data_IF_628740943715
#
_entry.id   IF_628740943715
#
_cell.length_a   1.000
_cell.length_b   1.000
_cell.length_c   1.000
_cell.angle_alpha   90.00
_cell.angle_beta   90.00
_cell.angle_gamma   90.00
#
_symmetry.space_group_name_H-M   'P 1'
#
loop_
_entity.id
_entity.type
_entity.pdbx_description
1 polymer ?
#
# COMPACT_ATOMS: atom_id res chain seq x y z
N UNK A 1 -55.35 67.86 -50.27
CA UNK A 1 -55.63 67.95 -48.26
C UNK A 1 -55.18 67.10 -48.21
N UNK A 2 -54.06 66.84 -47.57
CA UNK A 2 -53.09 65.72 -47.09
C UNK A 2 -53.82 65.12 -45.27
N UNK A 3 -53.93 63.64 -45.66
CA UNK A 3 -54.24 62.94 -44.05
C UNK A 3 -53.21 61.99 -43.73
N UNK A 4 -52.75 62.66 -42.70
CA UNK A 4 -51.28 61.81 -42.13
C UNK A 4 -51.99 60.82 -41.75
N UNK A 5 -51.43 59.40 -41.53
CA UNK A 5 -51.76 58.33 -40.95
C UNK A 5 -50.44 57.96 -39.91
N UNK A 6 -50.62 57.89 -38.63
CA UNK A 6 -49.37 57.76 -37.84
C UNK A 6 -49.75 56.18 -37.69
N UNK A 7 -48.34 55.21 -37.95
CA UNK A 7 -48.82 54.01 -37.26
C UNK A 7 -47.57 53.75 -35.96
N UNK A 8 -48.43 53.57 -35.06
CA UNK A 8 -47.67 53.32 -33.63
C UNK A 8 -47.29 52.01 -34.04
N UNK A 9 -45.32 51.42 -34.16
CA UNK A 9 -44.74 50.33 -33.90
C UNK A 9 -44.75 50.06 -32.41
N UNK A 10 -45.74 49.19 -31.77
CA UNK A 10 -45.75 48.62 -30.54
C UNK A 10 -44.30 47.52 -30.80
N UNK A 11 -42.64 47.75 -29.95
CA UNK A 11 -41.99 47.28 -29.89
C UNK A 11 -42.50 45.97 -28.62
N UNK A 12 -42.62 44.86 -28.53
CA UNK A 12 -42.77 43.47 -27.73
C UNK A 12 -41.39 42.91 -27.53
N UNK A 13 -40.70 43.85 -25.52
CA UNK A 13 -39.92 42.73 -25.68
C UNK A 13 -40.05 41.38 -24.91
N UNK A 14 -39.05 40.73 -25.20
CA UNK A 14 -39.06 39.07 -25.11
C UNK A 14 -38.38 39.12 -24.28
N UNK A 15 -38.95 39.18 -23.33
CA UNK A 15 -37.61 38.90 -21.89
C UNK A 15 -37.80 36.86 -21.80
N UNK A 16 -36.71 36.79 -22.41
CA UNK A 16 -36.41 35.05 -22.60
C UNK A 16 -35.75 35.33 -20.83
N UNK A 17 -36.82 34.61 -20.05
CA UNK A 17 -35.46 34.10 -18.55
C UNK A 17 -34.63 32.85 -19.15
N UNK A 18 -33.55 32.80 -19.03
CA UNK A 18 -32.46 32.13 -19.48
C UNK A 18 -32.38 30.92 -18.09
N UNK A 19 -33.44 30.08 -17.64
CA UNK A 19 -33.31 28.96 -16.74
C UNK A 19 -31.37 28.61 -16.94
N UNK A 20 -30.85 29.05 -15.78
CA UNK A 20 -29.12 28.69 -16.11
C UNK A 20 -30.01 26.94 -15.18
N UNK A 21 -30.08 25.70 -15.45
CA UNK A 21 -30.30 24.80 -14.77
C UNK A 21 -28.60 24.73 -14.90
N UNK A 22 -28.29 24.70 -13.00
CA UNK A 22 -27.26 24.57 -12.12
C UNK A 22 -27.13 22.81 -12.69
N UNK A 23 -26.78 22.08 -13.31
CA UNK A 23 -26.01 21.03 -13.51
C UNK A 23 -25.64 20.26 -12.27
N UNK A 24 -26.56 19.84 -11.15
CA UNK A 24 -25.49 19.06 -10.06
C UNK A 24 -24.53 18.40 -10.35
N UNK A 25 -24.11 18.16 -9.97
CA UNK A 25 -23.03 16.90 -10.69
C UNK A 25 -23.22 15.98 -9.59
N UNK A 26 -23.14 14.66 -10.67
CA UNK A 26 -24.04 13.75 -9.90
C UNK A 26 -23.32 13.51 -8.38
N UNK A 27 -23.62 12.75 -7.47
CA UNK A 27 -23.57 12.84 -6.20
C UNK A 27 -22.16 11.45 -6.44
N UNK A 28 -20.93 11.30 -6.34
CA UNK A 28 -19.76 10.39 -6.47
C UNK A 28 -20.07 8.80 -6.06
N UNK A 29 -21.17 8.86 -5.26
CA UNK A 29 -21.91 7.67 -4.31
C UNK A 29 -22.41 7.10 -5.74
N UNK A 30 -23.12 7.66 -6.41
CA UNK A 30 -24.17 7.63 -7.39
C UNK A 30 -23.17 7.01 -8.46
N UNK A 31 -22.25 7.50 -8.61
CA UNK A 31 -21.45 6.81 -9.65
C UNK A 31 -20.41 5.94 -9.23
N UNK A 32 -20.19 5.69 -8.25
CA UNK A 32 -19.21 4.70 -7.70
C UNK A 32 -20.22 4.12 -6.80
N UNK A 33 -20.68 3.25 -6.40
CA UNK A 33 -21.51 2.76 -5.67
C UNK A 33 -20.45 1.67 -4.64
N UNK A 34 -19.52 1.18 -5.47
CA UNK A 34 -18.50 0.40 -4.59
C UNK A 34 -17.00 0.46 -5.02
N UNK A 35 -16.27 0.44 -3.78
CA UNK A 35 -15.13 0.95 -3.57
C UNK A 35 -13.93 -0.46 -3.65
N UNK A 36 -13.24 -0.95 -4.11
CA UNK A 36 -12.57 -1.89 -4.15
C UNK A 36 -11.13 -1.14 -3.45
N UNK A 37 -11.01 -2.04 -2.44
CA UNK A 37 -9.33 -1.59 -1.77
C UNK A 37 -8.75 -3.28 -2.22
N UNK A 38 -7.40 -2.76 -2.04
CA UNK A 38 -6.56 -3.91 -1.81
C UNK A 38 -5.43 -3.57 -1.35
N UNK A 39 -4.49 -4.53 -0.92
CA UNK A 39 -3.07 -4.39 -0.31
C UNK A 39 -2.10 -5.66 -1.06
N UNK A 40 -1.24 -5.11 -0.87
CA UNK A 40 0.15 -5.93 -1.66
C UNK A 40 -0.03 -7.35 -0.05
N UNK A 41 0.26 -8.37 -0.85
CA UNK A 41 0.45 -9.68 0.42
C UNK A 41 1.59 -9.68 0.97
N UNK A 42 1.53 -9.64 2.58
CA UNK A 42 2.07 -9.84 3.71
C UNK A 42 2.29 -11.08 4.23
N UNK A 43 1.38 -11.38 4.04
CA UNK A 43 0.31 -13.17 4.71
C UNK A 43 -0.18 -13.74 4.00
N UNK A 44 -1.04 -15.01 4.52
CA UNK A 44 -1.60 -15.72 4.09
C UNK A 44 -3.16 -15.08 3.45
N UNK A 45 -4.18 -15.20 2.50
CA UNK A 45 -5.17 -14.29 2.40
C UNK A 45 -6.50 -14.35 3.70
N UNK A 46 -6.41 -15.83 4.26
CA UNK A 46 -7.40 -15.91 5.30
C UNK A 46 -7.10 -14.87 6.93
N UNK A 47 -6.02 -14.57 6.68
CA UNK A 47 -5.58 -13.27 7.93
C UNK A 47 -5.55 -12.15 7.41
N UNK A 48 -5.15 -11.84 6.24
CA UNK A 48 -5.47 -10.32 5.49
C UNK A 48 -6.42 -10.28 5.78
N UNK A 49 -7.96 -10.70 5.15
CA UNK A 49 -9.32 -10.25 5.39
C UNK A 49 -9.44 -10.32 6.91
N UNK A 50 -8.97 -11.41 7.48
CA UNK A 50 -9.75 -11.22 9.30
C UNK A 50 -8.89 -10.16 9.72
N UNK A 51 -7.89 -9.95 9.59
CA UNK A 51 -7.53 -8.60 10.27
C UNK A 51 -8.19 -7.15 9.53
N UNK A 52 -8.08 -7.15 8.30
CA UNK A 52 -8.97 -5.87 7.23
C UNK A 52 -10.22 -5.41 7.23
N UNK A 53 -10.92 -6.68 7.47
CA UNK A 53 -12.46 -6.35 7.24
C UNK A 53 -13.12 -5.91 7.79
N UNK A 54 -12.95 -5.60 9.46
CA UNK A 54 -13.29 -4.17 10.39
C UNK A 54 -13.07 -2.82 9.71
N UNK A 55 -12.02 -2.77 8.75
CA UNK A 55 -11.25 -1.46 8.28
C UNK A 55 -12.00 -1.07 7.24
N UNK A 56 -12.76 -2.01 6.47
CA UNK A 56 -13.76 -1.92 5.13
C UNK A 56 -15.24 -1.56 5.69
N UNK A 57 -15.51 -2.23 6.79
CA UNK A 57 -16.96 -1.88 7.27
C UNK A 57 -16.63 -0.34 7.89
N UNK A 58 -15.81 0.29 8.44
CA UNK A 58 -15.27 1.38 9.07
C UNK A 58 -15.79 2.54 8.02
N UNK A 59 -14.94 1.85 6.55
CA UNK A 59 -14.26 3.23 5.72
C UNK A 59 -15.82 2.81 4.55
N UNK A 60 -17.01 1.61 4.67
CA UNK A 60 -17.95 1.54 3.93
C UNK A 60 -19.02 2.65 5.06
N UNK A 61 -19.10 2.46 6.02
CA UNK A 61 -19.91 3.80 7.01
C UNK A 61 -19.67 4.86 6.76
N UNK A 62 -18.27 4.98 6.80
CA UNK A 62 -17.86 6.61 6.86
C UNK A 62 -17.68 7.10 5.64
N UNK A 63 -17.75 6.77 4.26
CA UNK A 63 -17.89 7.13 3.13
C UNK A 63 -19.73 7.04 2.68
N UNK A 64 -20.08 5.64 3.09
CA UNK A 64 -21.48 5.85 2.87
C UNK A 64 -21.79 4.99 1.39
N UNK A 65 -20.67 4.17 0.73
CA UNK A 65 -20.57 3.43 -0.09
C UNK A 65 -19.90 1.99 0.24
N UNK A 66 -20.28 1.13 -0.09
CA UNK A 66 -19.47 -0.29 0.10
C UNK A 66 -17.78 0.14 -0.20
N UNK A 67 -17.48 -0.87 0.61
CA UNK A 67 -16.03 -0.68 0.75
C UNK A 67 -15.50 -2.16 1.15
N UNK A 68 -14.89 -3.09 -0.45
CA UNK A 68 -14.39 -4.37 -0.61
C UNK A 68 -13.23 -4.72 -0.49
N UNK A 69 -12.85 -5.39 0.17
CA UNK A 69 -11.16 -5.61 0.70
C UNK A 69 -11.07 -7.14 -1.05
N UNK A 70 -10.40 -6.57 -1.26
CA UNK A 70 -9.83 -7.48 -3.30
C UNK A 70 -8.63 -8.19 -2.71
N UNK A 71 -9.06 -9.76 -2.13
CA UNK A 71 -7.31 -10.44 -1.91
C UNK A 71 -7.10 -10.68 -3.29
N UNK A 72 -5.84 -10.30 -3.43
CA UNK A 72 -4.45 -11.05 -4.58
C UNK A 72 -3.51 -12.18 -4.36
N UNK A 73 -3.15 -12.57 -5.07
CA UNK A 73 -2.55 -13.68 -5.03
C UNK A 73 -0.77 -12.93 -4.88
N UNK A 74 -0.31 -12.18 -5.59
CA UNK A 74 0.62 -11.66 -5.68
C UNK A 74 0.94 -10.08 -5.92
N UNK A 75 2.06 -9.12 -6.02
CA UNK A 75 2.23 -7.82 -5.48
C UNK A 75 1.82 -7.11 -7.10
N UNK A 76 2.20 -7.97 -8.12
CA UNK A 76 1.74 -7.62 -9.33
C UNK A 76 0.46 -7.46 -9.87
N UNK A 77 -0.55 -8.28 -9.50
CA UNK A 77 -1.97 -8.15 -9.48
C UNK A 77 -2.62 -6.83 -8.81
N UNK A 78 -1.96 -6.48 -7.08
CA UNK A 78 -2.14 -4.83 -7.43
C UNK A 78 -2.12 -4.11 -8.02
N UNK A 79 -0.67 -4.07 -8.56
CA UNK A 79 -0.31 -2.96 -9.38
C UNK A 79 -0.74 -2.94 -10.47
N UNK A 80 -1.12 -3.79 -11.75
CA UNK A 80 -1.84 -4.11 -12.59
C UNK A 80 -3.55 -4.16 -12.63
N UNK A 81 -3.90 -4.32 -11.62
CA UNK A 81 -5.30 -4.50 -11.17
C UNK A 81 -5.80 -2.69 -10.90
N UNK A 82 -4.65 -1.95 -9.86
CA UNK A 82 -4.95 -0.20 -9.96
C UNK A 82 -4.80 0.35 -11.25
N UNK A 83 -3.97 0.24 -12.12
CA UNK A 83 -3.20 0.24 -13.43
C UNK A 83 -4.73 0.43 -14.16
N UNK A 84 -5.32 -0.85 -14.34
CA UNK A 84 -6.88 -1.07 -15.12
C UNK A 84 -8.00 -0.38 -14.82
N UNK A 85 -7.59 0.33 -13.24
CA UNK A 85 -9.15 0.92 -12.66
C UNK A 85 -9.73 -0.20 -11.81
N UNK A 86 -9.41 -1.07 -11.88
CA UNK A 86 -10.20 -2.49 -10.96
C UNK A 86 -10.27 -2.21 -9.11
N UNK A 87 -8.75 -1.89 -9.03
CA UNK A 87 -8.64 -1.26 -7.72
C UNK A 87 -8.40 0.44 -7.90
N UNK A 88 -9.65 0.33 -6.44
CA UNK A 88 -9.84 1.89 -6.58
C UNK A 88 -8.63 2.90 -5.34
N UNK A 89 -8.56 2.42 -4.40
CA UNK A 89 -7.16 2.48 -3.49
C UNK A 89 -6.39 0.79 -3.16
N UNK A 90 -5.34 1.09 -2.74
CA UNK A 90 -4.37 0.25 -2.76
C UNK A 90 -3.36 0.53 -1.64
N UNK A 91 -3.06 -0.20 -0.54
CA UNK A 91 -1.77 -0.24 0.31
C UNK A 91 -0.47 -0.92 -0.43
N UNK A 92 0.63 0.09 -0.18
CA UNK A 92 1.76 -0.80 -1.30
C UNK A 92 2.89 -0.73 -0.36
N UNK A 93 4.14 -1.66 -0.56
CA UNK A 93 5.16 -1.31 0.14
C UNK A 93 5.61 -0.31 -0.97
N UNK A 94 6.71 0.72 -0.56
CA UNK A 94 7.11 2.05 -1.72
C UNK A 94 7.74 1.52 -2.51
N UNK A 95 8.27 0.21 -2.99
CA UNK A 95 8.79 -0.09 -4.38
C UNK A 95 7.97 -0.13 -5.35
N UNK A 96 6.98 -1.32 -4.58
CA UNK A 96 5.30 -1.27 -5.93
C UNK A 96 4.51 -0.50 -6.15
N UNK A 97 4.67 0.44 -5.10
CA UNK A 97 3.98 2.07 -5.45
C UNK A 97 4.99 2.23 -6.12
N UNK A 98 6.20 2.87 -6.54
CA UNK A 98 7.42 3.36 -7.61
C UNK A 98 6.65 2.52 -9.09
N UNK A 99 6.82 1.29 -8.54
CA UNK A 99 6.65 0.40 -9.79
C UNK A 99 5.16 0.40 -10.80
N UNK A 100 4.26 0.98 -9.95
CA UNK A 100 2.63 1.88 -10.27
C UNK A 100 2.91 2.64 -10.65
N UNK A 101 3.46 3.46 -10.40
CA UNK A 101 3.85 4.81 -11.25
C UNK A 101 4.33 4.59 -12.18
N UNK A 102 5.92 3.70 -12.59
CA UNK A 102 6.90 3.77 -13.33
C UNK A 102 6.16 3.22 -14.92
N UNK A 103 5.36 2.12 -14.40
CA UNK A 103 4.52 2.04 -15.45
C UNK A 103 3.38 2.06 -15.91
N UNK A 104 3.28 3.60 -15.34
CA UNK A 104 1.71 4.21 -15.67
C UNK A 104 0.41 4.31 -15.11
N UNK A 105 0.88 3.76 -14.10
CA UNK A 105 -0.96 3.78 -13.09
C UNK A 105 -0.94 5.07 -13.06
N UNK A 106 -2.09 5.63 -13.53
CA UNK A 106 -2.40 7.20 -12.67
C UNK A 106 -3.01 7.28 -11.15
N UNK A 107 -2.26 7.51 -10.25
CA UNK A 107 -2.37 6.93 -9.03
C UNK A 107 -1.79 8.41 -8.05
N UNK A 108 -2.21 8.69 -6.89
CA UNK A 108 -1.65 9.41 -6.01
C UNK A 108 -1.31 8.72 -4.65
N UNK A 109 -0.35 8.77 -3.67
CA UNK A 109 -0.21 8.65 -2.55
C UNK A 109 -0.91 10.13 -1.50
N UNK A 110 -1.89 9.39 -1.16
CA UNK A 110 -2.05 10.62 0.00
C UNK A 110 -2.19 10.10 1.27
N UNK A 111 -1.83 9.07 1.96
CA UNK A 111 -1.60 8.66 3.54
C UNK A 111 -0.35 7.58 3.23
N UNK A 112 0.51 7.63 4.63
CA UNK A 112 1.41 6.85 5.14
C UNK A 112 0.83 6.22 6.52
N UNK A 113 1.66 4.89 6.62
CA UNK A 113 1.42 3.86 8.06
C UNK A 113 2.47 4.96 8.55
N UNK A 114 1.88 5.48 10.38
CA UNK A 114 2.66 5.75 10.81
C UNK A 114 2.98 4.58 12.56
N UNK A 115 4.18 4.02 13.05
CA UNK A 115 4.07 3.45 13.87
C UNK A 115 3.88 3.92 14.84
N UNK A 116 3.84 2.68 16.30
CA UNK A 116 3.56 3.75 17.32
C UNK A 116 5.45 3.88 17.95
N UNK A 117 4.71 5.50 18.84
CA UNK A 117 6.27 6.70 18.96
C UNK A 117 6.17 7.92 18.02
N UNK A 118 5.47 8.11 16.58
CA UNK A 118 5.36 8.21 15.33
C UNK A 118 6.71 8.04 14.17
N UNK A 119 7.06 6.84 14.36
CA UNK A 119 7.94 6.33 13.37
C UNK A 119 7.50 6.08 11.89
N UNK A 120 8.00 6.83 11.34
CA UNK A 120 7.37 7.07 9.69
C UNK A 120 9.03 5.94 8.70
N UNK A 121 8.74 5.00 9.26
CA UNK A 121 10.41 4.32 8.65
C UNK A 121 10.37 2.54 9.21
N UNK A 122 10.72 1.56 8.40
CA UNK A 122 11.13 0.58 8.80
C UNK A 122 12.54 -0.34 7.94
N UNK A 123 12.72 -1.21 7.71
CA UNK A 123 14.14 -2.07 7.25
C UNK A 123 13.72 -3.19 6.66
N UNK A 124 14.74 -3.44 5.75
CA UNK A 124 14.65 -4.84 5.13
C UNK A 124 15.63 -5.61 5.99
N UNK A 125 15.36 -6.44 6.59
CA UNK A 125 16.42 -7.42 7.24
C UNK A 125 16.48 -8.87 6.86
N UNK A 126 17.83 -9.67 7.40
CA UNK A 126 17.80 -10.66 6.34
C UNK A 126 18.02 -11.65 7.87
N UNK A 127 17.30 -12.47 7.73
CA UNK A 127 16.97 -13.86 8.90
C UNK A 127 17.53 -14.89 9.13
N UNK A 128 18.01 -15.46 9.73
CA UNK A 128 19.13 -16.93 9.76
C UNK A 128 18.60 -17.57 10.93
N UNK A 129 18.85 -19.15 11.01
CA UNK A 129 18.18 -19.53 12.42
C UNK A 129 19.22 -19.56 13.37
N UNK A 130 18.47 -19.65 14.70
CA UNK A 130 19.81 -18.68 15.77
C UNK A 130 20.58 -19.55 15.89
N UNK A 131 20.82 -21.04 15.76
CA UNK A 131 22.03 -21.64 15.92
C UNK A 131 22.95 -22.12 14.98
N UNK A 132 22.08 -21.40 13.50
CA UNK A 132 23.58 -20.84 12.05
C UNK A 132 24.61 -20.87 12.18
N UNK A 133 25.54 -21.69 11.52
CA UNK A 133 27.40 -20.37 11.60
C UNK A 133 26.93 -19.30 10.71
N UNK A 134 26.11 -18.97 10.10
CA UNK A 134 26.02 -17.77 9.76
C UNK A 134 26.22 -16.63 10.44
N UNK A 135 27.24 -15.81 10.04
CA UNK A 135 27.35 -14.17 11.29
C UNK A 135 27.37 -13.29 10.66
N UNK A 136 27.31 -13.10 9.11
CA UNK A 136 27.05 -12.24 8.37
C UNK A 136 26.94 -12.64 6.95
N UNK A 137 26.31 -11.38 5.94
CA UNK A 137 25.81 -11.63 4.65
C UNK A 137 26.93 -12.32 3.80
N UNK A 138 28.04 -12.06 3.72
CA UNK A 138 29.12 -13.08 3.42
C UNK A 138 29.17 -14.17 3.43
N UNK A 139 29.12 -14.34 4.68
CA UNK A 139 28.88 -16.00 5.36
C UNK A 139 27.85 -17.29 4.10
N UNK A 140 26.85 -16.64 3.80
CA UNK A 140 26.02 -17.11 2.88
C UNK A 140 25.84 -17.31 1.37
N UNK A 141 27.49 -16.94 1.11
CA UNK A 141 27.78 -17.08 -0.27
C UNK A 141 27.51 -18.77 -0.97
N UNK A 142 27.08 -19.10 -1.94
CA UNK A 142 26.33 -20.10 -2.64
C UNK A 142 25.58 -20.68 -1.43
N UNK A 143 24.95 -19.96 -1.12
CA UNK A 143 23.62 -20.64 -0.03
C UNK A 143 22.38 -20.30 -0.75
N UNK A 144 21.40 -20.91 -0.51
CA UNK A 144 19.90 -20.71 -1.19
C UNK A 144 19.22 -19.52 -0.24
N UNK A 145 18.80 -18.79 -0.35
CA UNK A 145 17.98 -17.45 0.30
C UNK A 145 16.57 -17.35 -0.18
N UNK A 146 15.66 -16.78 0.29
CA UNK A 146 14.34 -16.17 0.42
C UNK A 146 14.40 -14.85 -0.20
N UNK A 147 13.93 -14.53 -1.08
CA UNK A 147 13.06 -13.11 -1.27
C UNK A 147 12.12 -13.13 -1.11
N UNK A 148 10.94 -12.27 -1.32
CA UNK A 148 9.79 -11.83 -0.80
C UNK A 148 8.69 -12.42 -2.43
N UNK A 149 9.20 -10.97 -2.99
CA UNK A 149 8.43 -11.01 -4.49
C UNK A 149 8.85 -9.92 -5.49
N UNK A 150 9.43 -9.62 -6.20
CA UNK A 150 10.21 -9.25 -7.64
C UNK A 150 9.92 -7.53 -6.93
N UNK A 151 8.30 -6.87 -6.55
CA UNK A 151 8.14 -6.20 -6.45
C UNK A 151 7.98 -5.63 -4.84
N UNK A 152 8.39 -6.64 -3.73
CA UNK A 152 8.37 -6.41 -2.62
C UNK A 152 9.80 -4.88 -2.26
N UNK A 153 9.27 -3.98 -1.61
CA UNK A 153 10.59 -3.24 -1.21
C UNK A 153 11.38 -3.76 0.03
N UNK A 154 11.30 -4.24 0.96
CA UNK A 154 12.21 -5.09 1.90
C UNK A 154 12.61 -6.54 1.36
N UNK A 155 11.56 -6.35 1.16
CA UNK A 155 12.22 -8.39 0.62
C UNK A 155 12.93 -8.62 -0.95
N UNK A 156 12.78 -7.75 -1.43
CA UNK A 156 13.75 -7.91 -2.67
C UNK A 156 14.56 -6.36 -3.05
N UNK A 157 13.77 -5.48 -3.45
CA UNK A 157 14.46 -4.08 -4.08
C UNK A 157 15.27 -3.93 -3.16
N UNK A 158 15.04 -3.47 -1.84
CA UNK A 158 16.31 -3.01 -1.14
C UNK A 158 17.32 -3.61 -0.96
N UNK A 159 17.34 -5.07 -0.41
CA UNK A 159 18.34 -6.15 -0.36
C UNK A 159 19.12 -6.23 -1.55
N UNK A 160 18.42 -5.94 -3.03
CA UNK A 160 18.82 -6.10 -4.24
C UNK A 160 19.93 -4.72 -4.44
N UNK A 161 19.58 -3.44 -3.93
CA UNK A 161 20.33 -2.68 -4.14
C UNK A 161 21.48 -2.29 -3.16
N UNK A 162 21.25 -2.36 -1.87
CA UNK A 162 22.20 -2.37 -0.95
C UNK A 162 23.30 -3.56 -1.10
N UNK A 163 22.88 -5.01 -1.49
CA UNK A 163 24.14 -5.70 -1.80
C UNK A 163 25.01 -5.43 -3.09
N UNK A 164 24.03 -4.35 -4.06
CA UNK A 164 24.76 -4.28 -5.59
C UNK A 164 25.92 -3.07 -5.09
N UNK A 165 25.28 -2.43 -4.40
CA UNK A 165 26.42 -1.12 -3.64
C UNK A 165 27.67 -2.15 -2.76
N UNK A 166 27.56 -2.95 -2.45
CA UNK A 166 28.62 -4.03 -1.67
C UNK A 166 29.47 -4.49 -2.68
N UNK A 167 28.96 -4.44 -4.65
CA UNK A 167 29.50 -5.27 -5.58
C UNK A 167 28.89 -6.48 -5.40
N UNK A 168 28.03 -7.26 -4.59
CA UNK A 168 27.33 -8.60 -4.11
C UNK A 168 26.19 -8.37 -5.60
N UNK A 169 26.59 -9.30 -6.41
CA UNK A 169 24.94 -9.49 -6.94
C UNK A 169 24.45 -10.44 -6.73
N UNK A 170 23.12 -10.43 -6.40
CA UNK A 170 22.45 -11.24 -5.39
C UNK A 170 21.94 -12.86 -6.07
N UNK A 171 22.21 -12.53 -7.67
CA UNK A 171 22.18 -14.09 -8.97
C UNK A 171 22.94 -14.63 -8.93
N UNK A 172 24.43 -13.98 -8.64
CA UNK A 172 25.64 -14.48 -8.96
C UNK A 172 26.16 -15.51 -7.07
N UNK A 173 25.69 -14.48 -6.06
CA UNK A 173 26.29 -14.73 -4.74
C UNK A 173 25.58 -15.75 -3.81
N UNK A 174 24.44 -15.70 -4.49
CA UNK A 174 23.72 -17.05 -3.66
C UNK A 174 23.55 -17.87 -4.78
N UNK A 175 23.63 -19.25 -4.50
CA UNK A 175 23.23 -20.02 -4.91
C UNK A 175 21.94 -20.54 -5.68
N UNK A 176 20.97 -19.82 -5.35
CA UNK A 176 19.61 -19.48 -5.61
C UNK A 176 18.43 -18.79 -4.44
N UNK A 177 18.04 -18.11 -5.69
CA UNK A 177 16.99 -16.99 -5.20
C UNK A 177 15.95 -17.36 -4.91
N UNK A 178 15.30 -17.74 -3.96
CA UNK A 178 14.15 -18.53 -4.02
C UNK A 178 12.99 -17.45 -3.88
N UNK A 179 12.02 -16.81 -4.66
CA UNK A 179 10.32 -15.62 -4.23
C UNK A 179 9.29 -16.84 -3.75
N UNK A 180 9.38 -16.33 -2.43
CA UNK A 180 8.13 -17.42 -1.38
C UNK A 180 6.66 -16.54 -1.59
N UNK A 181 6.55 -15.68 -2.44
CA UNK A 181 4.99 -15.11 -2.68
C UNK A 181 5.24 -14.03 -1.64
N UNK A 182 5.22 -14.11 -0.33
CA UNK A 182 4.37 -13.56 1.12
C UNK A 182 6.29 -13.27 2.13
N UNK A 183 5.55 -12.68 2.90
CA UNK A 183 6.73 -12.32 3.92
C UNK A 183 6.68 -13.44 4.97
N UNK A 184 5.72 -13.83 5.51
CA UNK A 184 5.20 -15.25 6.11
C UNK A 184 5.96 -15.95 5.22
N UNK A 185 5.96 -16.58 4.45
CA UNK A 185 6.07 -17.59 3.29
C UNK A 185 7.97 -17.62 3.15
N UNK A 186 8.59 -16.39 3.51
CA UNK A 186 10.33 -15.95 3.57
C UNK A 186 10.38 -16.86 5.10
N UNK A 187 9.94 -16.40 5.96
CA UNK A 187 10.31 -17.19 7.15
C UNK A 187 10.05 -18.69 7.12
N UNK A 188 8.40 -19.04 6.65
CA UNK A 188 8.76 -20.88 6.80
C UNK A 188 9.51 -21.06 5.94
N UNK A 189 10.02 -20.90 5.03
CA UNK A 189 10.78 -21.50 3.89
C UNK A 189 12.02 -21.73 4.95
N UNK A 190 12.84 -20.68 5.21
CA UNK A 190 14.08 -20.58 6.74
C UNK A 190 13.27 -21.12 7.63
N UNK A 191 12.22 -21.71 8.12
CA UNK A 191 12.21 -22.87 9.07
C UNK A 191 12.22 -24.02 9.06
N UNK A 192 11.60 -24.29 6.95
CA UNK A 192 11.81 -25.57 6.78
C UNK A 192 13.11 -26.05 6.36
N UNK A 193 13.75 -25.52 6.08
CA UNK A 193 15.43 -25.60 5.85
C UNK A 193 15.53 -25.32 4.62
N UNK A 194 14.76 -25.15 3.58
CA UNK A 194 14.29 -25.05 2.01
C UNK A 194 15.32 -23.74 1.92
N UNK A 195 15.54 -22.99 2.32
CA UNK A 195 16.39 -21.79 2.37
C UNK A 195 17.52 -21.62 3.59
N UNK A 196 18.98 -20.79 3.79
CA UNK A 196 19.36 -20.73 4.73
C UNK A 196 19.04 -19.44 5.54
N UNK A 197 18.82 -18.45 4.55
CA UNK A 197 18.30 -17.20 5.06
C UNK A 197 17.23 -16.63 4.39
N UNK A 198 16.55 -15.61 5.28
CA UNK A 198 15.00 -15.66 4.44
C UNK A 198 15.11 -13.42 4.70
N UNK A 199 15.08 -12.41 3.28
CA UNK A 199 14.96 -11.42 3.57
C UNK A 199 13.40 -10.87 4.11
N UNK A 200 13.61 -9.99 5.11
CA UNK A 200 11.89 -9.86 5.70
C UNK A 200 11.50 -8.45 5.81
N UNK A 201 10.64 -7.98 6.02
CA UNK A 201 10.05 -6.78 6.97
C UNK A 201 10.74 -6.56 8.28
N UNK A 202 11.22 -5.20 8.65
CA UNK A 202 10.91 -5.31 10.42
C UNK A 202 11.20 -3.79 10.70
N UNK A 203 9.71 -3.47 11.69
CA UNK A 203 9.72 -2.29 11.83
C UNK A 203 10.70 -1.73 13.53
N UNK A 204 10.53 -2.85 14.32
CA UNK A 204 11.61 -3.17 15.39
C UNK A 204 11.34 -3.91 16.27
N UNK A 205 12.37 -4.12 17.03
CA UNK A 205 12.09 -5.16 18.14
C UNK A 205 10.26 -6.16 18.64
N UNK A 206 9.59 -5.20 18.41
CA UNK A 206 8.12 -5.91 18.71
C UNK A 206 7.25 -6.04 17.77
N UNK A 207 7.87 -5.17 16.86
CA UNK A 207 6.49 -4.86 15.44
C UNK A 207 7.58 -5.45 14.12
N UNK A 208 7.44 -6.61 13.68
CA UNK A 208 7.80 -6.68 12.37
C UNK A 208 6.98 -8.32 12.02
N UNK A 209 7.26 -8.86 10.62
CA UNK A 209 6.33 -10.20 10.58
C UNK A 209 6.13 -11.32 11.18
N UNK A 210 7.79 -11.39 11.85
CA UNK A 210 8.53 -12.81 12.56
C UNK A 210 7.60 -12.42 14.18
N UNK A 211 7.61 -11.19 14.25
CA UNK A 211 6.55 -10.90 15.81
C UNK A 211 5.25 -11.78 15.63
N UNK A 212 4.98 -11.34 14.33
CA UNK A 212 3.22 -11.63 13.97
C UNK A 212 3.14 -12.89 13.57
N UNK A 213 3.67 -13.91 13.30
CA UNK A 213 3.96 -15.25 13.41
C UNK A 213 3.96 -15.70 14.46
N UNK A 214 4.65 -15.00 15.78
CA UNK A 214 5.31 -15.52 17.37
C UNK A 214 3.81 -15.74 17.83
N UNK A 215 3.38 -14.13 17.32
CA UNK A 215 1.96 -14.83 18.42
C UNK A 215 0.72 -15.08 17.50
N UNK A 216 1.17 -15.34 16.62
CA UNK A 216 -0.25 -16.81 15.88
C UNK A 216 0.59 -17.81 16.18
N UNK A 217 1.33 -18.46 16.83
CA UNK A 217 1.94 -19.86 17.56
C UNK A 217 2.46 -20.07 16.15
N UNK A 218 2.94 -19.56 15.28
CA UNK A 218 3.63 -20.12 13.99
C UNK A 218 5.43 -20.61 13.89
N UNK A 219 5.76 -19.18 14.37
CA UNK A 219 7.07 -19.15 14.66
C UNK A 219 7.82 -18.72 16.35
N UNK A 220 8.86 -19.02 16.70
CA UNK A 220 9.55 -18.10 17.86
C UNK A 220 10.46 -17.32 17.55
N UNK A 221 10.36 -16.17 17.81
CA UNK A 221 11.45 -15.10 17.54
C UNK A 221 12.90 -15.35 17.87
N UNK A 222 12.90 -15.90 18.90
CA UNK A 222 14.11 -16.11 19.75
C UNK A 222 14.69 -17.43 19.02
N UNK A 223 14.25 -18.07 17.85
CA UNK A 223 14.54 -19.09 17.47
C UNK A 223 15.71 -18.56 15.44
N UNK A 224 15.63 -17.29 15.84
CA UNK A 224 16.27 -16.47 14.43
C UNK A 224 16.93 -15.65 15.03
N UNK A 225 17.93 -15.01 14.05
CA UNK A 225 18.83 -13.80 14.60
C UNK A 225 18.57 -12.87 13.00
N UNK A 226 18.99 -11.67 12.98
CA UNK A 226 19.42 -10.65 12.14
C UNK A 226 20.91 -10.66 11.91
N UNK A 227 21.46 -10.35 10.70
CA UNK A 227 22.99 -10.73 10.01
C UNK A 227 22.93 -9.90 8.96
N UNK A 228 21.95 -8.91 8.47
CA UNK A 228 21.46 -7.83 7.77
C UNK A 228 20.99 -7.32 8.43
N UNK A 229 20.84 -5.56 8.48
CA UNK A 229 19.88 -4.69 8.15
C UNK A 229 20.23 -3.40 7.41
N UNK A 230 18.87 -3.25 6.33
CA UNK A 230 19.17 -1.83 5.56
C UNK A 230 19.24 -0.65 5.77
N UNK A 231 19.78 0.58 5.38
CA UNK A 231 19.24 1.70 5.58
C UNK A 231 17.96 1.93 5.92
N UNK A 232 17.23 3.03 6.57
CA UNK A 232 15.83 2.98 6.63
C UNK A 232 14.97 3.34 5.68
N UNK A 233 13.90 2.71 5.45
CA UNK A 233 13.21 2.70 4.37
C UNK A 233 11.77 3.41 4.73
N UNK A 234 11.38 4.47 3.97
CA UNK A 234 10.08 5.54 4.37
C UNK A 234 8.83 4.75 4.70
N UNK A 235 7.93 4.28 5.17
CA UNK A 235 6.54 3.86 5.34
C UNK A 235 5.85 3.94 4.36
N UNK A 236 5.05 2.75 3.94
CA UNK A 236 4.31 2.20 3.59
C UNK A 236 3.43 3.50 2.85
N UNK A 237 2.63 3.94 1.56
CA UNK A 237 1.77 4.53 0.94
C UNK A 237 0.43 3.76 1.00
N UNK A 238 -0.37 4.59 0.85
CA UNK A 238 -1.77 4.17 0.19
C UNK A 238 -2.50 5.44 -0.74
N UNK A 239 -2.51 4.67 -1.89
CA UNK A 239 -2.38 5.31 -3.25
C UNK A 239 -3.80 5.36 -3.77
N UNK A 240 -4.81 6.38 -4.47
CA UNK A 240 -5.80 6.09 -5.15
C UNK A 240 -5.49 6.52 -5.90
N UNK A 241 -6.57 5.78 -6.91
CA UNK A 241 -7.13 6.55 -8.67
C UNK A 241 -7.40 7.87 -9.01
N UNK A 242 -6.68 8.21 -9.85
CA UNK A 242 -6.59 9.91 -9.84
C UNK A 242 -7.99 10.59 -10.96
N UNK A 243 -8.65 8.94 -11.39
CA UNK A 243 -10.03 9.02 -12.06
C UNK A 243 -10.58 9.00 -11.15
N UNK A 244 -10.72 8.68 -9.63
CA UNK A 244 -12.17 9.24 -9.33
C UNK A 244 -12.55 10.33 -8.97
N UNK A 245 -13.35 11.18 -8.67
CA UNK A 245 -13.94 12.02 -8.51
C UNK A 245 -13.30 13.15 -7.04
N UNK A 246 -13.12 14.64 -7.17
CA UNK A 246 -12.40 15.22 -6.46
C UNK A 246 -12.89 14.87 -4.74
N UNK A 247 -14.60 15.22 -5.11
CA UNK A 247 -15.46 14.85 -3.57
C UNK A 247 -14.71 13.21 -3.33
N UNK A 248 -14.72 12.63 -3.61
CA UNK A 248 -14.56 10.78 -3.33
C UNK A 248 -13.20 11.17 -3.16
N UNK A 249 -11.96 11.45 -3.45
CA UNK A 249 -10.80 11.46 -3.31
C UNK A 249 -10.93 12.43 -1.90
N UNK A 250 -11.19 12.99 -1.61
CA UNK A 250 -11.53 14.04 -0.32
C UNK A 250 -12.19 13.38 0.66
N UNK A 251 -12.86 12.50 0.71
CA UNK A 251 -13.66 11.54 1.19
C UNK A 251 -12.99 10.61 2.07
N UNK A 252 -12.25 9.70 0.57
CA UNK A 252 -11.38 8.56 1.12
C UNK A 252 -10.03 9.38 2.07
N UNK A 253 -9.27 10.48 1.51
CA UNK A 253 -8.58 10.52 2.45
C UNK A 253 -8.88 11.18 3.92
N UNK A 254 -9.74 12.00 4.10
CA UNK A 254 -10.74 12.10 5.23
C UNK A 254 -10.68 10.79 5.97
N UNK A 255 -11.36 9.88 5.65
CA UNK A 255 -11.45 8.40 6.05
C UNK A 255 -10.28 7.54 6.42
N UNK A 256 -9.38 7.70 5.81
CA UNK A 256 -8.24 7.06 6.15
C UNK A 256 -7.22 7.92 7.65
N UNK A 257 -7.03 8.94 6.79
CA UNK A 257 -6.45 9.38 8.03
C UNK A 257 -7.27 10.06 8.90
N UNK A 258 -8.28 10.14 9.16
CA UNK A 258 -8.97 9.70 10.50
C UNK A 258 -9.41 9.03 11.63
N UNK A 259 -9.08 7.38 10.85
CA UNK A 259 -9.26 6.21 10.91
C UNK A 259 -9.15 6.12 12.41
N UNK A 260 -7.56 5.91 12.88
CA UNK A 260 -7.24 5.93 14.25
C UNK A 260 -8.11 6.39 15.30
N UNK A 261 -8.74 7.60 14.99
CA UNK A 261 -9.32 8.54 16.09
C UNK A 261 -10.69 8.01 15.93
N UNK A 262 -11.66 7.95 14.52
CA UNK A 262 -12.48 7.27 14.47
C UNK A 262 -13.65 5.97 14.66
N UNK A 263 -11.77 4.75 14.72
CA UNK A 263 -12.52 3.43 14.84
C UNK A 263 -10.89 3.11 15.21
N UNK A 264 -10.37 3.06 16.22
CA UNK A 264 -9.61 2.56 17.05
C UNK A 264 -9.49 1.04 16.84
N UNK A 265 -11.11 0.48 17.26
CA UNK A 265 -10.82 -0.85 17.16
C UNK A 265 -10.48 -1.62 15.73
N UNK A 266 -11.34 -0.98 14.76
CA UNK A 266 -11.12 -1.40 13.47
C UNK A 266 -9.42 -1.41 12.94
N UNK A 267 -8.46 -0.36 13.61
CA UNK A 267 -7.65 0.49 13.59
C UNK A 267 -6.10 -0.67 13.75
N UNK A 268 -6.47 -0.70 15.22
CA UNK A 268 -5.89 -1.29 16.02
C UNK A 268 -5.83 -3.03 15.35
N UNK A 269 -6.87 -3.32 14.88
CA UNK A 269 -7.30 -4.83 14.54
C UNK A 269 -6.28 -5.24 12.99
N UNK A 270 -6.33 -4.38 12.41
CA UNK A 270 -5.69 -4.31 10.84
C UNK A 270 -3.73 -4.14 11.17
N UNK A 271 -3.47 -3.84 11.48
CA UNK A 271 -2.15 -3.02 12.38
C UNK A 271 -1.75 -3.67 14.10
N UNK A 272 -2.45 -4.57 14.52
CA UNK A 272 -2.07 -5.63 15.83
C UNK A 272 -1.93 -4.70 16.94
N UNK A 273 -2.05 -3.37 16.92
CA UNK A 273 -2.03 -2.26 17.78
C UNK A 273 -0.74 -1.83 17.64
N UNK A 274 0.24 -2.10 16.58
CA UNK A 274 1.47 -1.30 16.22
C UNK A 274 1.46 -0.23 15.63
N UNK A 275 0.48 0.58 15.45
CA UNK A 275 0.88 1.43 14.26
C UNK A 275 -0.34 2.25 15.04
N UNK A 276 -0.33 3.68 14.80
CA UNK A 276 -0.52 4.97 15.59
C UNK A 276 -1.45 5.71 15.04
N UNK A 277 -1.44 5.77 13.40
CA UNK A 277 -2.27 7.08 12.56
C UNK A 277 -1.59 6.21 11.48
N UNK A 278 -2.72 7.52 10.33
CA UNK A 278 -2.16 7.37 8.79
C UNK A 278 -1.65 8.92 9.00
N UNK A 279 -0.76 9.19 8.43
CA UNK A 279 -0.07 11.12 8.06
C UNK A 279 -0.77 11.13 6.88
N UNK A 280 -0.82 12.35 5.87
CA UNK A 280 -0.65 13.16 5.17
C UNK A 280 0.72 12.63 4.21
N UNK A 281 0.47 12.07 2.94
CA UNK A 281 1.82 12.11 1.99
C UNK A 281 1.95 12.45 0.75
N UNK A 282 2.97 12.52 0.19
CA UNK A 282 2.71 12.94 -1.67
C UNK A 282 4.17 12.08 -2.34
N UNK A 283 3.52 11.71 -3.22
CA UNK A 283 4.30 11.46 -4.51
C UNK A 283 5.98 11.73 -4.30
N UNK A 284 6.47 13.21 -3.59
CA UNK A 284 7.75 13.75 -3.05
C UNK A 284 8.72 12.58 -2.00
N UNK A 285 7.78 11.97 -1.46
CA UNK A 285 8.39 11.76 0.43
C UNK A 285 8.83 10.17 -0.45
N UNK A 286 8.49 9.50 -2.01
CA UNK A 286 9.01 8.04 -2.60
C UNK A 286 10.15 8.07 -3.71
N UNK A 287 10.26 9.53 -3.74
CA UNK A 287 11.49 9.82 -4.98
C UNK A 287 12.25 9.21 -5.16
N UNK A 288 12.83 8.93 -3.94
CA UNK A 288 14.02 8.26 -3.06
C UNK A 288 13.81 6.36 -3.89
N UNK A 289 12.74 5.69 -3.66
CA UNK A 289 12.31 4.50 -4.28
C UNK A 289 11.66 4.57 -5.71
N UNK A 290 11.50 5.93 -5.94
CA UNK A 290 11.61 5.76 -7.92
C UNK A 290 12.79 5.50 -8.17
N UNK A 291 13.90 6.43 -7.83
CA UNK A 291 15.01 6.74 -8.71
C UNK A 291 15.94 4.72 -8.18
N UNK A 292 15.48 3.86 -7.14
CA UNK A 292 16.00 2.69 -7.23
C UNK A 292 15.95 1.60 -8.17
#
# INVERSE_FOLDING_TARGET
MFTRRLVMAAAASVFAFGATVAAHAADWKTQIPELTFALVPAENAADTNNRWQPMMDYLSKKLGVKVTLRIVNDYAAVIEGQKAGNIHVALYGPASYARAFKIGADITPFAMEVLNGGIKGYYSVLYVKKDSPYKTLKDLKDKPVAFVDPNSTSGNNVPRFEMNKMGLDPDKFFSKVVYSGTHENSVLALQQGTVEAAFNAWDNETSSTLMKMQTKGIAKYDDYRIIFKSSQIVNSPIAYLNSLPDDAKAAIRDAFLNAYTNDRAAFDKAYDGKYQSYEATTHDAYKGVVDL
#
